data_IF_165504153454
#
_entry.id   IF_165504153454
#
_cell.length_a   1.000
_cell.length_b   1.000
_cell.length_c   1.000
_cell.angle_alpha   90.00
_cell.angle_beta   90.00
_cell.angle_gamma   90.00
#
_symmetry.space_group_name_H-M   'P 1'
#
loop_
_entity.id
_entity.type
_entity.pdbx_description
1 polymer ?
#
# COMPACT_ATOMS: atom_id res chain seq x y z
N UNK A 1 45.85 50.36 -65.00
CA UNK A 1 45.55 49.06 -64.13
C UNK A 1 46.11 49.83 -63.22
N UNK A 2 45.26 51.18 -62.29
CA UNK A 2 44.10 50.90 -61.43
C UNK A 2 45.04 51.41 -60.07
N UNK A 3 44.99 52.72 -59.47
CA UNK A 3 43.52 52.71 -59.03
C UNK A 3 44.56 52.69 -57.41
N UNK A 4 44.65 53.86 -56.66
CA UNK A 4 43.93 55.10 -56.62
C UNK A 4 44.49 54.92 -54.84
N UNK A 5 45.01 56.32 -55.01
CA UNK A 5 44.99 57.53 -53.75
C UNK A 5 44.65 57.40 -52.44
N UNK A 6 45.62 57.31 -51.21
CA UNK A 6 45.65 58.98 -50.79
C UNK A 6 44.97 59.02 -49.81
N UNK A 7 45.04 59.61 -48.65
CA UNK A 7 45.27 60.55 -47.52
C UNK A 7 45.35 60.52 -45.96
N UNK A 8 46.30 60.89 -45.73
CA UNK A 8 46.33 61.46 -44.10
C UNK A 8 45.53 62.34 -43.74
N UNK A 9 44.50 62.74 -42.57
CA UNK A 9 45.46 63.28 -41.67
C UNK A 9 44.52 63.85 -40.44
N UNK A 10 44.99 63.57 -39.04
CA UNK A 10 44.41 64.48 -38.46
C UNK A 10 43.17 65.06 -37.76
N UNK A 11 42.30 64.99 -36.75
CA UNK A 11 41.84 66.01 -35.88
C UNK A 11 41.49 65.36 -34.68
N UNK A 12 41.86 65.44 -33.67
CA UNK A 12 41.17 66.27 -32.46
C UNK A 12 40.10 66.25 -31.81
N UNK A 13 39.84 66.43 -30.29
CA UNK A 13 38.86 66.68 -29.66
C UNK A 13 38.99 65.75 -27.86
N UNK A 14 39.63 66.13 -27.14
CA UNK A 14 39.44 67.57 -25.94
C UNK A 14 38.26 66.24 -24.98
N UNK A 15 38.86 66.69 -23.51
CA UNK A 15 38.20 66.45 -22.38
C UNK A 15 38.21 65.71 -21.99
N UNK A 16 39.00 64.60 -21.27
CA UNK A 16 39.80 64.69 -20.07
C UNK A 16 39.57 65.81 -18.92
N UNK A 17 39.03 65.62 -18.06
CA UNK A 17 38.67 66.30 -16.76
C UNK A 17 37.18 66.71 -16.11
N UNK A 18 36.70 65.49 -15.20
CA UNK A 18 35.95 66.18 -13.86
C UNK A 18 35.63 64.46 -13.60
N UNK A 19 36.00 63.92 -12.38
CA UNK A 19 35.43 63.63 -11.94
C UNK A 19 35.12 64.54 -10.66
N UNK A 20 33.26 64.66 -10.16
CA UNK A 20 33.71 64.54 -8.74
C UNK A 20 32.49 63.36 -8.33
N UNK A 21 33.19 63.12 -7.15
CA UNK A 21 32.39 62.66 -6.07
C UNK A 21 30.80 62.16 -5.91
N UNK A 22 30.30 61.03 -5.34
CA UNK A 22 29.89 60.96 -4.37
C UNK A 22 28.54 61.44 -4.19
N UNK A 23 27.50 61.45 -4.76
CA UNK A 23 25.94 61.56 -4.48
C UNK A 23 24.90 60.46 -4.48
N UNK A 24 24.67 59.83 -3.01
CA UNK A 24 23.43 59.27 -3.13
C UNK A 24 22.37 59.81 -4.30
N UNK A 25 22.17 58.88 -5.20
CA UNK A 25 20.32 59.17 -5.77
C UNK A 25 20.00 57.08 -5.81
N UNK A 26 19.45 57.22 -4.76
CA UNK A 26 18.59 55.96 -4.70
C UNK A 26 17.15 56.53 -6.17
N UNK A 27 17.12 56.13 -6.85
CA UNK A 27 15.76 56.17 -7.29
C UNK A 27 14.28 56.35 -6.32
N UNK A 28 13.46 57.61 -6.25
CA UNK A 28 12.46 57.21 -5.43
C UNK A 28 11.57 56.08 -5.56
N UNK A 29 11.56 55.25 -5.20
CA UNK A 29 10.35 54.07 -5.21
C UNK A 29 8.99 55.32 -5.89
N UNK A 30 8.54 55.92 -6.31
CA UNK A 30 7.19 55.78 -6.69
C UNK A 30 6.53 54.81 -6.69
N UNK A 31 5.68 54.62 -5.40
CA UNK A 31 4.78 53.46 -5.33
C UNK A 31 3.67 53.05 -6.25
N UNK A 32 3.71 53.16 -7.07
CA UNK A 32 2.72 52.26 -8.24
C UNK A 32 3.35 52.63 -9.35
N UNK A 33 4.53 51.13 -9.79
CA UNK A 33 4.78 50.32 -10.55
C UNK A 33 4.56 49.09 -10.30
N UNK A 34 4.22 48.19 -10.81
CA UNK A 34 4.06 46.44 -10.31
C UNK A 34 5.34 46.01 -10.36
N UNK A 35 5.66 44.74 -9.84
CA UNK A 35 6.88 44.06 -9.60
C UNK A 35 7.11 43.53 -10.57
N UNK A 36 5.86 43.12 -11.80
CA UNK A 36 6.23 42.75 -12.66
C UNK A 36 6.42 43.45 -13.77
N UNK A 37 6.64 45.17 -13.71
CA UNK A 37 7.22 45.82 -14.49
C UNK A 37 8.80 45.97 -14.03
N UNK A 38 9.22 45.70 -12.72
CA UNK A 38 10.68 45.88 -12.46
C UNK A 38 11.47 44.49 -13.01
N UNK A 39 10.75 43.24 -12.67
CA UNK A 39 11.21 42.20 -13.40
C UNK A 39 11.01 42.37 -14.75
N UNK A 40 10.32 42.80 -15.66
CA UNK A 40 10.22 42.80 -17.13
C UNK A 40 11.49 43.34 -17.64
N UNK A 41 11.58 44.57 -16.83
CA UNK A 41 12.73 45.92 -17.41
C UNK A 41 14.06 45.15 -16.91
N UNK A 42 14.54 44.25 -15.51
CA UNK A 42 15.49 43.72 -15.18
C UNK A 42 15.89 42.65 -16.50
N UNK A 43 15.05 41.93 -16.86
CA UNK A 43 15.41 40.72 -18.20
C UNK A 43 15.30 41.30 -19.61
N UNK A 44 14.84 42.72 -19.69
CA UNK A 44 14.77 43.04 -20.79
C UNK A 44 16.29 44.31 -21.26
N UNK A 45 16.86 44.31 -19.79
CA UNK A 45 17.79 45.48 -20.37
C UNK A 45 19.29 44.56 -20.39
N UNK A 46 18.87 43.50 -19.55
CA UNK A 46 20.64 42.16 -19.89
C UNK A 46 20.17 41.36 -20.85
N UNK A 47 19.25 41.25 -21.63
CA UNK A 47 19.36 40.46 -22.68
C UNK A 47 20.59 40.60 -23.50
N UNK A 48 21.31 42.10 -24.13
CA UNK A 48 22.14 42.02 -24.77
C UNK A 48 23.42 42.03 -24.40
N UNK A 49 23.52 41.44 -23.09
CA UNK A 49 24.56 41.34 -22.95
C UNK A 49 25.46 39.93 -22.62
N UNK A 50 24.38 38.73 -22.70
CA UNK A 50 24.42 37.59 -22.43
C UNK A 50 24.97 36.53 -23.70
N UNK A 51 25.59 36.91 -24.72
CA UNK A 51 25.66 35.42 -25.70
C UNK A 51 26.63 34.62 -25.43
N UNK A 52 27.54 34.87 -24.11
CA UNK A 52 28.09 33.43 -23.46
C UNK A 52 27.48 32.99 -22.73
N UNK A 53 26.19 32.51 -22.41
CA UNK A 53 25.03 32.23 -21.74
C UNK A 53 25.84 29.97 -21.66
N UNK A 54 26.38 29.81 -21.68
CA UNK A 54 26.35 28.39 -21.53
C UNK A 54 25.12 27.43 -21.65
N UNK A 55 24.48 26.72 -22.01
CA UNK A 55 23.80 26.23 -22.45
C UNK A 55 23.50 25.26 -21.50
N UNK A 56 22.38 25.84 -20.37
CA UNK A 56 21.78 25.05 -19.11
C UNK A 56 21.70 24.08 -19.38
N UNK A 57 22.00 23.03 -18.58
CA UNK A 57 21.26 21.53 -18.29
C UNK A 57 19.96 21.60 -18.82
N UNK A 58 18.82 22.58 -18.07
CA UNK A 58 17.76 22.44 -18.32
C UNK A 58 17.07 22.60 -19.30
N UNK A 59 17.82 23.03 -20.30
CA UNK A 59 17.85 23.82 -22.11
C UNK A 59 17.61 22.64 -23.02
N UNK A 60 17.86 21.40 -22.15
CA UNK A 60 18.22 20.55 -23.74
C UNK A 60 16.57 19.41 -23.58
N UNK A 61 16.48 18.59 -24.53
CA UNK A 61 15.60 17.76 -25.02
C UNK A 61 15.55 16.52 -24.00
N UNK A 62 16.48 16.55 -23.53
CA UNK A 62 16.49 15.37 -22.21
C UNK A 62 15.74 15.77 -21.16
N UNK A 63 16.25 16.71 -20.72
CA UNK A 63 15.47 17.54 -19.83
C UNK A 63 14.11 17.84 -19.63
N UNK A 64 13.76 18.38 -21.14
CA UNK A 64 12.15 18.34 -21.65
C UNK A 64 11.43 16.81 -21.22
N UNK A 65 11.85 15.94 -22.13
CA UNK A 65 11.00 14.70 -21.67
C UNK A 65 11.22 13.95 -20.45
N UNK A 66 12.48 14.34 -19.39
CA UNK A 66 12.46 14.11 -18.29
C UNK A 66 11.17 14.65 -17.47
N UNK A 67 11.51 16.00 -17.59
CA UNK A 67 10.09 17.01 -17.12
C UNK A 67 8.44 16.25 -17.54
N UNK A 68 8.79 15.94 -18.40
CA UNK A 68 7.21 15.60 -19.30
C UNK A 68 6.86 14.22 -18.64
N UNK A 69 7.74 13.12 -18.34
CA UNK A 69 7.51 11.96 -17.65
C UNK A 69 7.36 11.99 -16.42
N UNK A 70 7.54 12.80 -15.74
CA UNK A 70 7.42 13.44 -14.13
C UNK A 70 6.13 14.21 -13.77
N UNK A 71 6.24 14.71 -15.00
CA UNK A 71 4.22 15.10 -15.08
C UNK A 71 3.09 13.98 -14.99
N UNK A 72 4.03 13.11 -16.10
CA UNK A 72 3.08 12.28 -16.35
C UNK A 72 2.60 11.16 -14.91
N UNK A 73 4.05 11.09 -13.91
CA UNK A 73 3.61 10.40 -12.68
C UNK A 73 3.00 10.93 -11.92
N UNK A 74 2.90 12.71 -12.09
CA UNK A 74 2.35 13.30 -10.72
C UNK A 74 0.91 12.92 -11.13
N UNK A 75 0.44 13.06 -12.29
CA UNK A 75 -0.81 12.65 -12.82
C UNK A 75 -1.10 11.23 -12.54
N UNK A 76 -0.43 10.22 -12.97
CA UNK A 76 -0.67 9.07 -12.22
C UNK A 76 -1.23 8.48 -10.71
N UNK A 77 -0.40 9.35 -9.58
CA UNK A 77 0.08 9.16 -8.83
C UNK A 77 -1.33 10.02 -7.93
N UNK A 78 -1.89 10.98 -8.33
CA UNK A 78 -3.37 11.36 -8.67
C UNK A 78 -4.35 11.07 -8.81
N UNK A 79 -4.35 9.62 -9.36
CA UNK A 79 -5.13 8.91 -9.81
C UNK A 79 -5.11 7.69 -8.59
N UNK A 80 -3.87 7.15 -8.43
CA UNK A 80 -4.05 6.01 -7.52
C UNK A 80 -4.26 6.54 -5.99
N UNK A 81 -4.14 7.35 -5.74
CA UNK A 81 -4.57 8.10 -4.66
C UNK A 81 -5.81 7.90 -4.16
N UNK A 82 -7.68 8.30 -5.06
CA UNK A 82 -8.61 8.04 -5.08
C UNK A 82 -8.66 6.11 -5.06
N UNK A 83 -8.17 5.92 -6.11
CA UNK A 83 -8.17 3.86 -6.39
C UNK A 83 -7.55 3.15 -5.48
N UNK A 84 -6.78 3.74 -4.09
CA UNK A 84 -6.31 3.02 -3.22
C UNK A 84 -7.49 2.87 -1.93
N UNK A 85 -8.70 3.24 -1.95
CA UNK A 85 -10.11 2.96 -1.69
C UNK A 85 -10.39 1.49 -2.31
N UNK A 86 -9.97 1.14 -2.88
CA UNK A 86 -10.39 -0.14 -3.93
C UNK A 86 -9.07 -1.01 -4.46
N UNK A 87 -9.15 -1.81 -3.08
CA UNK A 87 -7.52 -2.43 -3.04
C UNK A 87 -7.33 -2.80 -5.20
N UNK A 88 -8.48 -4.16 -5.07
CA UNK A 88 -7.74 -4.92 -6.28
C UNK A 88 -7.33 -3.78 -7.76
N UNK A 89 -8.30 -2.84 -7.55
CA UNK A 89 -8.01 -1.66 -8.67
C UNK A 89 -7.01 -1.09 -8.19
N UNK A 90 -6.94 -0.49 -7.18
CA UNK A 90 -5.32 0.03 -6.75
C UNK A 90 -4.28 -0.92 -7.11
N UNK A 91 -3.99 -1.81 -6.99
CA UNK A 91 -2.92 -2.84 -7.10
C UNK A 91 -2.61 -2.78 -9.00
N UNK A 92 -3.39 -3.25 -9.93
CA UNK A 92 -3.14 -3.14 -11.12
C UNK A 92 -2.50 -1.45 -11.50
N UNK A 93 -3.40 -0.79 -11.43
CA UNK A 93 -3.13 0.81 -11.78
C UNK A 93 -1.92 1.41 -10.89
N UNK A 94 -1.51 0.54 -10.02
CA UNK A 94 -0.25 1.07 -8.97
C UNK A 94 0.72 0.11 -9.68
N UNK A 95 0.53 -0.91 -9.64
CA UNK A 95 2.03 -1.55 -10.98
C UNK A 95 2.01 -0.75 -11.95
N UNK A 96 1.14 -0.50 -13.04
CA UNK A 96 1.26 0.69 -14.05
C UNK A 96 2.25 1.78 -13.96
N UNK A 97 1.88 2.17 -12.93
CA UNK A 97 2.66 3.46 -12.41
C UNK A 97 3.72 3.26 -11.55
N UNK A 98 4.44 2.37 -11.19
CA UNK A 98 5.44 2.28 -10.59
C UNK A 98 6.24 1.74 -11.95
N UNK A 99 5.60 1.09 -12.71
CA UNK A 99 6.75 0.84 -14.35
C UNK A 99 6.86 2.04 -14.79
N UNK A 100 5.94 2.52 -14.63
CA UNK A 100 6.08 4.32 -15.59
C UNK A 100 7.62 5.34 -14.83
N UNK A 101 7.12 5.06 -13.69
CA UNK A 101 7.58 5.83 -12.94
C UNK A 101 9.37 5.19 -13.03
N UNK A 102 9.69 3.74 -12.33
CA UNK A 102 10.96 3.18 -12.82
C UNK A 102 11.41 3.34 -14.34
N UNK A 103 10.77 3.35 -15.29
CA UNK A 103 11.15 3.96 -16.79
C UNK A 103 11.84 5.47 -16.54
N UNK A 104 10.57 6.62 -16.28
CA UNK A 104 11.28 7.51 -16.27
C UNK A 104 12.67 8.08 -14.97
N UNK A 105 12.70 7.26 -14.19
CA UNK A 105 13.72 7.49 -13.08
C UNK A 105 14.75 7.20 -13.90
N UNK A 106 15.30 6.01 -14.29
CA UNK A 106 16.40 4.92 -15.52
C UNK A 106 16.97 6.27 -16.25
N UNK A 107 16.01 6.91 -16.75
CA UNK A 107 15.90 7.96 -17.91
C UNK A 107 16.53 9.06 -17.43
N UNK A 108 15.67 9.61 -16.09
CA UNK A 108 16.55 11.05 -15.84
C UNK A 108 18.26 11.18 -15.34
N UNK A 109 17.95 9.58 -14.57
CA UNK A 109 19.64 9.29 -13.83
C UNK A 109 20.07 9.26 -14.86
N UNK A 110 20.11 8.01 -15.64
CA UNK A 110 20.96 8.66 -17.27
C UNK A 110 21.83 9.63 -17.53
N UNK A 111 20.81 10.70 -17.94
CA UNK A 111 20.71 12.18 -18.05
C UNK A 111 21.59 12.87 -16.35
N UNK A 112 20.88 12.87 -15.62
CA UNK A 112 21.07 13.92 -14.37
C UNK A 112 22.74 13.40 -14.06
N UNK A 113 23.18 11.67 -14.52
CA UNK A 113 24.58 11.82 -13.61
C UNK A 113 25.83 12.28 -13.74
N UNK A 114 25.79 12.86 -14.96
CA UNK A 114 26.49 13.84 -15.74
C UNK A 114 26.94 15.58 -14.69
N UNK A 115 25.73 15.45 -13.92
CA UNK A 115 25.55 17.05 -13.27
C UNK A 115 25.13 16.59 -11.76
N UNK A 116 26.02 15.71 -10.68
CA UNK A 116 25.76 15.45 -9.61
C UNK A 116 25.26 16.43 -8.26
N UNK A 117 25.68 17.95 -8.46
CA UNK A 117 25.86 18.87 -8.13
C UNK A 117 24.46 19.17 -7.94
N UNK A 118 23.92 19.09 -8.86
CA UNK A 118 21.99 19.29 -9.31
C UNK A 118 21.08 18.93 -7.93
N UNK A 119 20.38 19.66 -7.22
CA UNK A 119 19.40 19.39 -6.39
C UNK A 119 18.15 18.01 -6.88
N UNK A 120 18.23 18.17 -8.45
CA UNK A 120 17.64 16.79 -8.93
C UNK A 120 18.51 15.65 -8.93
N UNK A 121 19.54 15.57 -8.59
CA UNK A 121 20.71 14.51 -8.73
C UNK A 121 19.85 13.92 -7.63
N UNK A 122 19.92 14.02 -6.50
CA UNK A 122 19.78 13.27 -4.99
C UNK A 122 18.60 12.97 -5.08
N UNK A 123 17.70 13.51 -5.40
CA UNK A 123 16.01 13.45 -5.62
C UNK A 123 15.69 11.77 -6.14
N UNK A 124 16.31 12.24 -7.61
CA UNK A 124 16.25 11.13 -8.71
C UNK A 124 16.37 9.74 -8.07
N UNK A 125 18.45 9.65 -7.45
CA UNK A 125 18.28 8.67 -6.78
C UNK A 125 17.81 7.96 -5.91
N UNK A 126 17.21 8.77 -5.26
CA UNK A 126 16.08 8.72 -4.23
C UNK A 126 14.91 7.43 -4.86
N UNK A 127 14.81 8.16 -5.45
CA UNK A 127 13.06 8.26 -6.18
C UNK A 127 13.54 6.38 -7.04
N UNK A 128 14.31 6.33 -7.49
CA UNK A 128 14.74 5.55 -8.17
C UNK A 128 14.79 4.10 -7.54
N UNK A 129 15.88 4.04 -6.32
CA UNK A 129 15.46 3.10 -4.71
C UNK A 129 14.01 3.00 -4.67
N UNK A 130 13.19 4.04 -4.07
CA UNK A 130 12.13 4.28 -3.26
C UNK A 130 10.97 2.81 -4.21
N UNK A 131 11.01 3.95 -5.80
CA UNK A 131 9.93 2.95 -6.44
C UNK A 131 10.43 1.64 -7.20
N UNK A 132 11.52 1.10 -6.99
CA UNK A 132 12.26 -0.07 -7.02
C UNK A 132 11.64 -1.24 -6.08
N UNK A 133 12.23 -0.60 -4.80
CA UNK A 133 11.74 -1.57 -3.35
C UNK A 133 9.89 -1.75 -3.64
N UNK A 134 9.10 -0.49 -3.91
CA UNK A 134 7.62 -0.62 -4.24
C UNK A 134 7.11 -1.42 -5.18
N UNK A 135 8.12 -1.38 -6.21
CA UNK A 135 7.86 -2.41 -7.38
C UNK A 135 8.25 -4.38 -6.77
N UNK A 136 8.94 -3.90 -6.14
CA UNK A 136 9.34 -5.32 -5.75
C UNK A 136 8.53 -5.84 -4.82
N UNK A 137 8.23 -4.96 -3.45
CA UNK A 137 7.49 -5.59 -2.59
C UNK A 137 5.62 -5.52 -3.60
N UNK A 138 5.36 -4.65 -4.35
CA UNK A 138 4.32 -4.89 -5.07
C UNK A 138 4.02 -6.45 -5.87
N UNK A 139 5.36 -6.81 -6.53
CA UNK A 139 5.26 -8.04 -6.92
C UNK A 139 5.15 -9.52 -6.04
N UNK A 140 6.05 -9.03 -5.08
CA UNK A 140 6.08 -9.96 -3.95
C UNK A 140 4.34 -10.43 -3.47
N UNK A 141 3.39 -8.64 -3.18
CA UNK A 141 2.06 -9.09 -3.25
C UNK A 141 1.20 -10.00 -3.40
N UNK A 142 1.39 -9.69 -5.17
CA UNK A 142 0.62 -9.93 -6.29
C UNK A 142 1.22 -11.73 -6.49
N UNK A 143 2.30 -12.13 -5.96
CA UNK A 143 2.51 -13.08 -6.07
C UNK A 143 1.89 -14.15 -4.58
N UNK A 144 2.01 -13.17 -3.51
CA UNK A 144 1.15 -14.26 -2.48
C UNK A 144 -0.43 -14.53 -2.92
N UNK A 145 -0.91 -13.31 -3.69
CA UNK A 145 -1.97 -13.54 -4.18
C UNK A 145 -2.82 -14.55 -5.49
N UNK A 146 -1.73 -14.74 -6.28
CA UNK A 146 -1.31 -15.96 -7.28
C UNK A 146 -1.46 -17.42 -5.83
N UNK A 147 -0.45 -17.07 -5.47
CA UNK A 147 -0.54 -18.83 -4.52
C UNK A 147 -1.38 -18.85 -3.67
N UNK A 148 -2.29 -17.67 -2.76
CA UNK A 148 -3.64 -17.67 -2.22
C UNK A 148 -5.04 -18.63 -3.28
N UNK A 149 -4.27 -18.00 -4.41
CA UNK A 149 -5.68 -19.13 -5.63
C UNK A 149 -5.36 -20.43 -5.61
N UNK A 150 -4.58 -21.05 -5.52
CA UNK A 150 -3.81 -22.19 -5.60
C UNK A 150 -3.79 -22.62 -4.68
N UNK A 151 -3.79 -22.08 -3.09
CA UNK A 151 -3.24 -22.95 -1.87
C UNK A 151 -3.88 -22.19 -1.03
N UNK A 152 -2.84 -22.74 -0.05
CA UNK A 152 -2.79 -21.69 1.73
C UNK A 152 -2.53 -20.31 1.60
N UNK A 153 -3.22 -19.08 1.62
CA UNK A 153 -3.07 -17.88 1.74
C UNK A 153 -3.25 -17.37 2.93
N UNK A 154 -1.06 -16.74 2.59
CA UNK A 154 -0.75 -16.41 3.95
C UNK A 154 -1.10 -15.02 4.73
N UNK A 155 -2.36 -14.84 4.72
CA UNK A 155 -2.68 -13.51 5.02
C UNK A 155 -2.05 -12.19 5.97
N UNK A 156 -1.19 -13.21 7.27
CA UNK A 156 -0.44 -12.09 7.79
C UNK A 156 0.83 -12.12 7.23
N UNK A 157 1.59 -12.89 6.27
CA UNK A 157 2.66 -12.10 5.27
C UNK A 157 2.33 -10.85 4.57
N UNK A 158 1.02 -11.50 3.70
CA UNK A 158 0.02 -10.04 3.29
C UNK A 158 -0.04 -8.84 3.75
N UNK A 159 -0.42 -8.82 4.71
CA UNK A 159 -0.49 -7.80 5.56
C UNK A 159 0.36 -7.08 5.90
N UNK A 160 1.58 -7.71 6.40
CA UNK A 160 2.94 -7.21 6.28
C UNK A 160 3.72 -6.83 5.48
N UNK A 161 3.79 -7.06 4.34
CA UNK A 161 3.86 -6.75 2.99
C UNK A 161 3.36 -5.72 2.61
N UNK A 162 2.16 -5.78 2.83
CA UNK A 162 1.16 -4.28 2.62
C UNK A 162 1.23 -3.09 3.27
N UNK A 163 1.48 -3.38 5.12
CA UNK A 163 2.39 -2.16 5.89
C UNK A 163 3.60 -1.63 5.20
N UNK A 164 4.14 -2.55 4.81
CA UNK A 164 5.95 -1.93 4.03
C UNK A 164 5.81 -0.95 2.80
N UNK A 165 4.42 -1.87 1.79
CA UNK A 165 4.65 -0.74 0.69
C UNK A 165 4.26 0.71 1.04
N UNK A 166 3.06 0.51 1.75
CA UNK A 166 2.66 1.51 2.09
C UNK A 166 3.35 3.12 3.16
N UNK A 167 4.28 2.26 3.81
CA UNK A 167 5.18 2.84 4.29
C UNK A 167 6.38 3.42 3.64
N UNK A 168 6.61 2.85 2.59
CA UNK A 168 7.80 3.53 1.55
C UNK A 168 7.22 4.43 0.71
N UNK A 169 5.87 4.20 0.07
CA UNK A 169 4.80 5.19 -0.44
C UNK A 169 4.59 6.18 0.35
N UNK A 170 4.39 6.16 1.52
CA UNK A 170 4.68 8.02 2.43
C UNK A 170 5.89 8.69 2.21
N UNK A 171 6.82 8.18 1.12
CA UNK A 171 8.06 9.12 1.26
C UNK A 171 7.88 9.04 0.01
N UNK A 172 7.76 8.22 -0.94
CA UNK A 172 8.16 8.38 -2.50
C UNK A 172 7.26 9.02 -2.92
N UNK A 173 5.58 9.33 -2.83
CA UNK A 173 4.95 10.17 -3.47
C UNK A 173 5.25 11.62 -3.04
N UNK A 174 5.66 11.73 -1.97
CA UNK A 174 5.68 13.51 -1.91
C UNK A 174 6.94 13.91 -2.64
N UNK A 175 8.11 12.92 -2.44
CA UNK A 175 9.75 13.17 -2.90
C UNK A 175 9.15 13.01 -4.76
N UNK A 176 8.24 12.42 -5.19
CA UNK A 176 8.01 12.49 -6.68
C UNK A 176 7.77 13.27 -6.67
N UNK A 177 6.30 14.03 -6.41
CA UNK A 177 5.70 15.24 -6.35
C UNK A 177 6.58 16.88 -6.04
N UNK A 178 7.38 16.61 -5.10
CA UNK A 178 8.30 17.55 -5.50
C UNK A 178 9.25 17.53 -6.69
N UNK A 179 9.89 16.40 -6.49
CA UNK A 179 11.11 16.09 -7.72
C UNK A 179 9.97 16.46 -9.20
N UNK A 180 9.09 16.67 -9.70
CA UNK A 180 8.15 16.86 -10.61
C UNK A 180 7.72 18.60 -10.62
N UNK A 181 7.69 19.37 -9.26
CA UNK A 181 7.79 20.47 -9.19
C UNK A 181 9.62 21.31 -9.64
N UNK A 182 10.45 20.45 -9.42
CA UNK A 182 11.55 21.10 -9.39
C UNK A 182 11.96 21.19 -11.18
N UNK A 183 11.14 19.52 -11.72
CA UNK A 183 11.50 20.02 -13.28
C UNK A 183 10.51 20.93 -13.85
N UNK A 184 9.85 21.57 -13.19
CA UNK A 184 8.42 22.60 -13.73
C UNK A 184 8.96 23.80 -13.82
N UNK A 185 9.64 23.73 -12.58
CA UNK A 185 10.12 25.62 -12.40
C UNK A 185 12.04 25.37 -12.77
N UNK A 186 12.40 24.35 -13.34
CA UNK A 186 13.50 24.31 -13.86
C UNK A 186 14.56 24.63 -12.72
N UNK A 187 15.02 24.13 -12.01
CA UNK A 187 15.77 24.46 -10.68
C UNK A 187 16.81 24.55 -10.97
N UNK A 188 18.17 25.19 -10.62
CA UNK A 188 19.41 25.31 -10.83
C UNK A 188 20.20 24.38 -10.26
N UNK A 189 21.26 24.05 -11.17
CA UNK A 189 22.59 23.45 -11.31
C UNK A 189 23.06 23.34 -9.52
N UNK A 190 22.89 24.29 -8.37
CA UNK A 190 23.29 24.73 -7.40
C UNK A 190 22.88 25.09 -6.49
N UNK A 191 22.38 24.31 -5.69
CA UNK A 191 21.86 24.80 -4.23
C UNK A 191 21.69 26.22 -3.67
N UNK A 192 21.19 26.76 -4.06
CA UNK A 192 20.55 28.08 -4.01
C UNK A 192 20.65 27.83 -2.06
N UNK A 193 21.32 29.26 -1.09
CA UNK A 193 21.61 29.10 -0.05
C UNK A 193 20.35 29.32 1.33
N UNK A 194 19.33 30.01 0.11
CA UNK A 194 18.30 29.61 0.89
C UNK A 194 16.85 29.47 -0.20
N UNK A 195 16.41 28.20 0.46
CA UNK A 195 15.69 27.61 -0.79
C UNK A 195 14.01 28.31 -0.53
N UNK A 196 13.42 28.73 -1.60
CA UNK A 196 12.25 29.10 -1.41
C UNK A 196 11.21 28.28 -1.19
N UNK A 197 11.41 27.52 -0.02
CA UNK A 197 10.53 26.12 1.08
C UNK A 197 9.00 26.48 0.84
N UNK A 198 8.32 26.81 -0.44
CA UNK A 198 7.00 26.53 -1.12
C UNK A 198 6.73 25.19 0.03
N UNK A 199 6.51 24.80 0.87
CA UNK A 199 5.88 23.02 1.48
C UNK A 199 4.76 23.14 0.62
N UNK A 200 4.74 22.31 -0.12
CA UNK A 200 3.60 21.93 -1.11
C UNK A 200 2.32 22.06 -0.14
N UNK A 201 0.92 22.43 -0.42
CA UNK A 201 0.00 22.43 0.78
C UNK A 201 -0.55 21.04 0.66
N UNK A 202 -0.18 20.49 -0.04
CA UNK A 202 -0.73 18.79 -0.44
C UNK A 202 0.20 18.00 0.23
N UNK A 203 1.16 17.87 0.68
CA UNK A 203 2.36 17.01 1.41
C UNK A 203 1.64 16.82 2.40
N UNK A 204 1.27 17.59 3.62
CA UNK A 204 0.49 16.84 4.67
C UNK A 204 -0.91 16.38 4.36
N UNK A 205 -1.92 16.89 3.31
CA UNK A 205 -2.83 16.47 3.46
C UNK A 205 -2.72 14.98 2.85
N UNK A 206 -1.45 14.35 2.05
CA UNK A 206 -1.57 13.21 1.34
C UNK A 206 -0.50 12.49 2.61
N UNK A 207 -0.16 13.03 3.68
CA UNK A 207 0.57 12.31 4.54
C UNK A 207 -0.93 11.53 5.57
N UNK A 208 -1.60 12.69 6.13
CA UNK A 208 -3.07 12.06 6.26
C UNK A 208 -3.55 11.21 6.08
N UNK A 209 -4.01 11.86 4.48
CA UNK A 209 -4.93 10.78 3.78
C UNK A 209 -4.09 9.24 3.94
N UNK A 210 -2.88 9.05 3.57
CA UNK A 210 -2.26 8.21 3.30
C UNK A 210 -1.95 7.19 4.74
N UNK A 211 -2.07 8.02 5.42
CA UNK A 211 -2.51 7.51 7.46
C UNK A 211 -4.03 6.53 7.71
N UNK A 212 -5.12 6.97 6.84
CA UNK A 212 -6.35 7.04 7.15
C UNK A 212 -6.67 5.72 6.19
N UNK A 213 -6.01 6.09 5.13
CA UNK A 213 -5.72 4.78 4.14
C UNK A 213 -5.03 3.41 4.45
N UNK A 214 -4.10 4.03 5.31
CA UNK A 214 -3.48 2.79 6.64
C UNK A 214 -3.93 2.19 7.36
N UNK A 215 -4.83 2.93 7.94
CA UNK A 215 -5.66 2.45 8.78
C UNK A 215 -6.72 1.85 8.11
N UNK A 216 -7.27 1.72 7.29
CA UNK A 216 -8.60 1.59 6.81
C UNK A 216 -8.69 0.25 6.00
N UNK A 217 -7.44 0.10 5.41
CA UNK A 217 -7.13 -1.16 4.53
C UNK A 217 -6.35 -2.06 5.26
N UNK A 218 -5.62 -1.81 6.52
CA UNK A 218 -5.25 -2.36 8.25
C UNK A 218 -6.57 -3.29 8.53
N UNK A 219 -7.41 -2.64 8.63
CA UNK A 219 -8.50 -3.10 9.45
C UNK A 219 -9.46 -4.16 8.59
N UNK A 220 -9.58 -3.51 7.28
CA UNK A 220 -10.45 -3.99 6.18
C UNK A 220 -9.40 -5.45 5.67
N UNK A 221 -8.19 -5.23 5.69
CA UNK A 221 -7.58 -6.93 5.60
C UNK A 221 -7.47 -7.88 6.94
N UNK A 222 -7.50 -7.71 7.88
CA UNK A 222 -7.79 -8.14 9.16
C UNK A 222 -8.87 -8.83 9.33
N UNK A 223 -9.81 -8.12 8.99
CA UNK A 223 -11.35 -8.26 8.94
C UNK A 223 -11.64 -9.87 7.87
N UNK A 224 -10.93 -9.03 6.83
CA UNK A 224 -11.04 -10.22 5.54
C UNK A 224 -9.92 -11.32 5.97
N UNK A 225 -9.28 -11.43 6.44
CA UNK A 225 -8.78 -12.65 7.24
C UNK A 225 -9.08 -13.34 7.92
N UNK A 226 -9.68 -12.91 8.72
CA UNK A 226 -10.72 -13.31 10.17
C UNK A 226 -11.69 -13.90 9.39
N UNK A 227 -12.87 -13.55 8.43
CA UNK A 227 -13.64 -13.96 7.54
C UNK A 227 -13.20 -15.04 6.72
N UNK A 228 -12.16 -14.92 6.04
CA UNK A 228 -11.68 -15.85 5.40
C UNK A 228 -11.26 -16.97 6.06
N UNK A 229 -10.49 -16.83 7.09
CA UNK A 229 -10.09 -18.37 8.20
C UNK A 229 -11.30 -18.76 8.48
N UNK A 230 -12.50 -18.20 9.06
CA UNK A 230 -13.77 -18.54 9.57
C UNK A 230 -14.32 -19.43 8.28
N UNK A 231 -14.59 -19.12 6.97
CA UNK A 231 -15.30 -19.59 5.87
C UNK A 231 -14.22 -21.01 5.86
N UNK A 232 -12.87 -20.75 5.27
CA UNK A 232 -12.21 -22.16 5.55
C UNK A 232 -12.09 -23.13 6.00
N UNK A 233 -12.09 -22.80 7.38
CA UNK A 233 -12.42 -23.74 9.01
C UNK A 233 -13.72 -24.30 8.66
N UNK A 234 -15.06 -23.54 8.71
CA UNK A 234 -16.34 -24.18 8.31
C UNK A 234 -16.27 -25.45 7.41
N UNK A 235 -15.72 -25.10 6.03
CA UNK A 235 -15.97 -25.70 4.90
C UNK A 235 -14.85 -26.88 4.61
N UNK A 236 -13.47 -26.36 5.27
CA UNK A 236 -12.63 -28.18 4.66
C UNK A 236 -12.14 -28.63 5.87
N UNK A 237 -11.97 -27.74 7.29
CA UNK A 237 -11.19 -28.52 8.87
C UNK A 237 -12.65 -29.01 9.83
N UNK A 238 -14.04 -28.41 9.81
CA UNK A 238 -15.05 -28.54 10.51
C UNK A 238 -16.07 -29.58 9.82
N UNK A 239 -15.98 -30.12 8.61
CA UNK A 239 -16.21 -31.17 8.28
C UNK A 239 -15.27 -32.40 8.82
N UNK A 240 -14.34 -32.37 8.99
CA UNK A 240 -13.53 -33.82 9.16
C UNK A 240 -14.26 -33.91 10.39
N UNK A 241 -14.59 -33.52 11.71
CA UNK A 241 -15.42 -34.29 12.57
C UNK A 241 -16.47 -35.06 12.16
N UNK A 242 -16.81 -34.45 11.31
CA UNK A 242 -18.35 -35.28 10.95
C UNK A 242 -18.60 -37.18 11.53
N UNK A 243 -17.31 -37.33 10.95
CA UNK A 243 -17.14 -39.45 10.65
C UNK A 243 -17.65 -39.57 12.79
N UNK A 244 -16.33 -39.01 13.03
CA UNK A 244 -16.39 -38.83 14.35
C UNK A 244 -18.04 -38.61 15.39
N UNK A 245 -18.17 -37.71 15.01
CA UNK A 245 -19.71 -37.53 15.48
C UNK A 245 -20.60 -38.41 15.83
N UNK A 246 -20.74 -38.92 14.04
CA UNK A 246 -21.41 -40.39 13.51
C UNK A 246 -21.58 -41.52 14.28
N UNK A 247 -20.10 -41.33 14.50
CA UNK A 247 -19.48 -42.79 15.29
C UNK A 247 -19.98 -42.73 16.80
N UNK A 248 -20.08 -41.47 17.57
CA UNK A 248 -20.42 -41.67 18.95
C UNK A 248 -21.87 -41.52 19.18
N UNK A 249 -22.60 -41.43 17.88
CA UNK A 249 -24.02 -41.14 18.05
C UNK A 249 -24.66 -42.36 17.99
N UNK A 250 -23.77 -42.99 16.93
CA UNK A 250 -24.54 -44.79 16.43
C UNK A 250 -23.84 -45.75 17.81
N UNK A 251 -22.85 -45.40 18.36
CA UNK A 251 -22.54 -46.39 19.62
C UNK A 251 -23.82 -46.28 21.09
N UNK A 252 -24.08 -44.35 20.90
CA UNK A 252 -24.97 -44.20 21.98
C UNK A 252 -26.61 -45.17 21.64
N UNK A 253 -26.74 -44.90 20.72
CA UNK A 253 -28.25 -45.58 20.14
C UNK A 253 -28.16 -47.30 20.40
N UNK A 254 -26.95 -47.65 19.95
CA UNK A 254 -26.96 -49.12 20.12
C UNK A 254 -26.81 -49.42 21.43
N UNK A 255 -26.55 -48.77 22.34
CA UNK A 255 -26.14 -49.47 23.88
C UNK A 255 -27.61 -48.35 24.75
N UNK A 256 -28.64 -48.12 24.18
CA UNK A 256 -29.93 -47.85 24.16
C UNK A 256 -30.36 -46.42 24.87
N UNK A 257 -29.67 -45.82 24.35
CA UNK A 257 -29.82 -44.12 24.81
C UNK A 257 -30.90 -43.34 24.67
N UNK A 258 -31.76 -44.24 23.62
CA UNK A 258 -33.63 -43.72 24.03
C UNK A 258 -34.18 -44.38 24.91
N UNK A 259 -33.77 -45.09 25.96
CA UNK A 259 -34.29 -45.85 26.76
C UNK A 259 -35.01 -44.84 27.81
N UNK A 260 -34.34 -43.27 28.16
CA UNK A 260 -34.64 -42.55 28.93
C UNK A 260 -35.09 -40.86 28.24
N UNK A 261 -35.91 -41.43 27.00
CA UNK A 261 -36.04 -40.28 26.29
C UNK A 261 -37.15 -39.31 26.77
N UNK A 262 -36.31 -37.78 26.97
CA UNK A 262 -37.00 -36.65 27.13
C UNK A 262 -37.00 -35.77 26.54
N UNK A 263 -37.97 -35.07 25.62
CA UNK A 263 -37.59 -34.44 24.08
C UNK A 263 -36.97 -32.70 24.82
N UNK A 264 -36.19 -32.50 24.51
CA UNK A 264 -34.94 -31.27 24.54
C UNK A 264 -34.00 -31.18 25.45
N UNK A 265 -34.30 -32.21 26.16
CA UNK A 265 -33.12 -32.37 27.17
C UNK A 265 -31.80 -33.01 26.96
N UNK A 266 -30.55 -32.38 27.18
CA UNK A 266 -29.65 -33.51 27.02
C UNK A 266 -29.43 -34.56 27.72
N UNK A 267 -28.60 -35.49 26.60
CA UNK A 267 -28.15 -37.11 26.72
C UNK A 267 -27.47 -36.75 28.75
N UNK A 268 -28.18 -38.17 29.62
CA UNK A 268 -27.87 -38.11 30.89
C UNK A 268 -27.04 -38.89 31.22
N UNK A 269 -26.04 -38.72 31.71
CA UNK A 269 -25.29 -39.87 32.19
C UNK A 269 -25.17 -41.33 32.14
N UNK A 270 -26.21 -42.10 32.18
CA UNK A 270 -26.15 -43.65 32.27
C UNK A 270 -25.40 -44.51 30.98
N UNK A 271 -25.38 -43.83 29.99
CA UNK A 271 -25.45 -44.44 28.28
C UNK A 271 -23.98 -44.45 28.20
N UNK A 272 -23.20 -43.25 28.77
CA UNK A 272 -22.20 -42.24 28.10
C UNK A 272 -20.86 -43.19 28.37
N UNK A 273 -20.31 -44.22 29.55
CA UNK A 273 -19.38 -44.82 29.55
C UNK A 273 -18.50 -45.97 28.92
N UNK A 274 -19.66 -46.47 28.03
CA UNK A 274 -19.46 -47.46 27.37
C UNK A 274 -18.85 -47.39 26.03
N UNK A 275 -19.57 -46.02 25.26
CA UNK A 275 -18.97 -45.10 24.12
C UNK A 275 -17.74 -44.74 24.29
N UNK A 276 -16.87 -44.13 25.16
CA UNK A 276 -16.22 -43.35 25.79
C UNK A 276 -14.50 -43.66 24.85
N UNK A 277 -14.53 -43.89 24.37
CA UNK A 277 -13.65 -44.57 23.18
C UNK A 277 -13.73 -44.39 22.13
N UNK A 278 -13.90 -43.42 21.09
CA UNK A 278 -13.71 -43.16 20.11
C UNK A 278 -11.91 -42.60 20.39
N UNK A 279 -11.44 -43.96 19.90
CA UNK A 279 -9.90 -43.82 19.57
C UNK A 279 -9.36 -42.49 19.43
N UNK A 280 -8.57 -41.65 19.80
CA UNK A 280 -7.82 -40.54 19.57
C UNK A 280 -7.77 -39.87 18.34
N UNK A 281 -9.35 -40.00 17.73
CA UNK A 281 -9.48 -39.49 15.85
C UNK A 281 -8.83 -38.23 15.84
N UNK A 282 -7.04 -38.28 14.84
CA UNK A 282 -6.41 -37.69 14.35
C UNK A 282 -6.25 -37.81 13.02
N UNK A 283 -7.05 -36.53 12.34
CA UNK A 283 -6.20 -35.93 11.30
C UNK A 283 -4.76 -35.37 11.15
N UNK A 284 -4.81 -34.82 9.74
CA UNK A 284 -3.55 -33.69 10.44
C UNK A 284 -3.70 -32.36 10.70
N UNK A 285 -4.79 -32.10 10.88
CA UNK A 285 -5.74 -30.70 11.37
C UNK A 285 -6.03 -30.74 12.87
N UNK A 286 -6.75 -32.22 12.96
CA UNK A 286 -7.50 -32.36 14.32
C UNK A 286 -6.38 -33.13 15.42
N UNK A 287 -6.04 -32.50 16.63
CA UNK A 287 -4.81 -32.65 17.33
C UNK A 287 -5.65 -33.87 17.89
N UNK A 288 -6.98 -33.70 18.47
CA UNK A 288 -7.61 -34.61 19.34
C UNK A 288 -9.21 -34.64 19.68
N UNK A 289 -9.85 -35.56 19.39
CA UNK A 289 -11.13 -35.59 19.47
C UNK A 289 -11.24 -36.16 21.25
N UNK A 290 -12.28 -35.63 22.13
CA UNK A 290 -12.56 -36.12 23.17
C UNK A 290 -13.87 -36.14 23.25
N UNK A 291 -14.18 -37.43 23.40
CA UNK A 291 -15.93 -38.18 24.28
C UNK A 291 -15.99 -37.55 25.56
N UNK A 292 -16.11 -36.89 26.52
CA UNK A 292 -16.73 -36.89 27.55
C UNK A 292 -17.61 -37.30 27.84
N UNK A 293 -18.82 -37.62 28.90
CA UNK A 293 -20.24 -38.24 28.86
C UNK A 293 -20.85 -37.31 28.19
N UNK A 294 -21.08 -36.20 28.55
CA UNK A 294 -22.31 -35.41 27.34
C UNK A 294 -21.62 -34.63 26.95
N UNK A 295 -20.89 -34.62 26.26
CA UNK A 295 -19.85 -33.83 25.23
C UNK A 295 -18.84 -34.39 24.46
N UNK A 296 -18.42 -34.03 23.09
CA UNK A 296 -17.88 -34.09 21.86
C UNK A 296 -16.86 -32.97 22.06
N UNK A 297 -15.53 -32.66 22.26
CA UNK A 297 -14.73 -31.88 22.11
C UNK A 297 -13.83 -32.15 21.21
N UNK A 298 -13.29 -31.53 20.24
CA UNK A 298 -12.39 -31.28 19.45
C UNK A 298 -11.57 -30.07 19.51
N UNK A 299 -10.38 -30.29 19.28
CA UNK A 299 -9.18 -29.27 19.30
C UNK A 299 -8.60 -29.68 17.76
N UNK A 300 -8.63 -28.66 17.30
CA UNK A 300 -8.00 -28.15 15.99
C UNK A 300 -6.40 -27.40 15.97
N UNK A 301 -5.54 -27.73 15.29
CA UNK A 301 -4.38 -27.23 14.75
C UNK A 301 -4.56 -25.76 14.01
N UNK A 302 -5.21 -25.76 12.94
CA UNK A 302 -5.11 -25.07 11.94
C UNK A 302 -6.70 -24.41 11.74
N UNK A 303 -6.86 -23.47 12.03
CA UNK A 303 -6.80 -22.07 13.12
C UNK A 303 -6.67 -23.26 14.57
N UNK A 304 -5.79 -22.65 15.11
CA UNK A 304 -5.98 -23.49 16.51
C UNK A 304 -6.87 -23.13 17.42
N UNK A 305 -7.82 -23.74 17.46
CA UNK A 305 -9.35 -23.48 18.48
C UNK A 305 -9.58 -25.02 18.68
N UNK A 306 -10.88 -25.09 19.39
CA UNK A 306 -11.92 -26.06 19.90
C UNK A 306 -13.22 -25.69 19.40
N UNK A 307 -13.66 -27.32 19.10
CA UNK A 307 -15.13 -27.14 19.03
C UNK A 307 -15.38 -28.31 20.16
N UNK A 308 -16.93 -27.93 20.37
CA UNK A 308 -17.24 -28.50 21.53
C UNK A 308 -19.20 -28.78 21.00
N UNK A 309 -19.40 -30.37 20.83
CA UNK A 309 -21.01 -30.45 20.58
C UNK A 309 -21.48 -31.36 21.94
N UNK A 310 -22.76 -30.95 22.09
CA UNK A 310 -23.59 -32.22 23.26
C UNK A 310 -25.09 -32.41 22.32
N UNK A 311 -25.06 -33.55 22.76
CA UNK A 311 -25.78 -34.94 22.38
C UNK A 311 -27.66 -34.21 23.28
N UNK A 312 -28.76 -34.10 22.13
CA UNK A 312 -30.23 -33.76 23.13
C UNK A 312 -30.72 -34.56 22.54
N UNK A 313 -32.10 -35.01 23.05
CA UNK A 313 -32.82 -36.10 22.73
C UNK A 313 -33.96 -35.30 21.58
N UNK A 314 -34.39 -35.58 20.60
CA UNK A 314 -35.38 -35.07 19.56
C UNK A 314 -36.24 -35.46 18.75
N UNK A 315 -37.45 -35.53 18.06
CA UNK A 315 -38.43 -35.67 17.90
C UNK A 315 -38.08 -35.09 16.25
N UNK A 316 -37.87 -36.54 15.14
CA UNK A 316 -37.64 -35.56 14.19
C UNK A 316 -38.48 -36.53 12.99
N UNK A 317 -39.39 -35.66 12.39
CA UNK A 317 -40.57 -36.54 11.68
C UNK A 317 -41.31 -37.89 12.32
N UNK A 318 -41.46 -37.61 13.60
CA UNK A 318 -42.56 -38.73 14.28
C UNK A 318 -41.50 -39.63 15.06
N UNK A 319 -40.27 -40.09 15.09
CA UNK A 319 -39.08 -41.10 15.38
C UNK A 319 -38.19 -40.07 16.40
N UNK A 320 -38.35 -40.79 17.95
CA UNK A 320 -37.20 -40.39 18.90
C UNK A 320 -35.75 -40.66 17.98
N UNK A 321 -35.05 -40.00 18.31
CA UNK A 321 -33.58 -39.31 17.97
C UNK A 321 -32.62 -38.54 18.69
N UNK A 322 -31.61 -38.66 18.73
CA UNK A 322 -30.90 -37.97 19.18
C UNK A 322 -29.88 -36.95 18.00
N UNK A 323 -30.07 -35.81 18.71
CA UNK A 323 -29.15 -34.49 17.38
C UNK A 323 -28.04 -34.02 18.52
N UNK A 324 -26.76 -33.74 17.69
CA UNK A 324 -26.07 -32.97 17.69
C UNK A 324 -25.96 -31.22 17.99
N UNK A 325 -25.96 -30.75 19.43
CA UNK A 325 -25.60 -29.17 19.02
C UNK A 325 -24.38 -28.94 19.52
N UNK A 326 -24.18 -27.54 18.55
CA UNK A 326 -22.98 -27.00 18.80
C UNK A 326 -22.70 -26.49 20.13
N UNK A 327 -22.00 -26.54 21.13
CA UNK A 327 -21.68 -25.58 22.15
C UNK A 327 -21.49 -23.74 21.63
N UNK A 328 -22.29 -23.09 22.10
CA UNK A 328 -21.35 -21.36 22.16
C UNK A 328 -20.46 -21.35 22.93
N UNK A 329 -19.83 -22.24 23.90
CA UNK A 329 -19.22 -21.72 24.12
C UNK A 329 -17.56 -22.50 23.68
N UNK A 330 -17.36 -22.82 22.74
CA UNK A 330 -16.49 -23.59 21.69
C UNK A 330 -15.82 -22.31 21.34
N UNK A 331 -14.69 -22.70 21.45
CA UNK A 331 -13.27 -21.20 21.28
C UNK A 331 -13.41 -20.92 19.78
N UNK A 332 -14.28 -21.55 18.97
CA UNK A 332 -14.48 -21.62 17.62
C UNK A 332 -15.28 -20.63 16.91
N UNK A 333 -16.90 -20.21 18.47
CA UNK A 333 -17.75 -19.84 17.76
C UNK A 333 -17.24 -17.98 18.00
N UNK A 334 -16.55 -17.52 18.52
CA UNK A 334 -15.97 -16.38 18.11
C UNK A 334 -15.08 -15.92 17.08
N UNK A 335 -14.23 -16.63 16.88
CA UNK A 335 -13.10 -16.90 15.61
C UNK A 335 -13.40 -17.17 14.35
N UNK A 336 -13.95 -18.42 14.28
CA UNK A 336 -14.68 -19.02 12.72
C UNK A 336 -16.33 -19.42 12.47
N UNK A 337 -17.03 -18.54 13.38
CA UNK A 337 -18.68 -18.74 13.38
C UNK A 337 -18.46 -20.45 13.31
N UNK A 338 -18.19 -21.47 13.73
CA UNK A 338 -18.30 -22.63 13.68
C UNK A 338 -20.07 -23.15 14.47
N UNK A 339 -20.43 -22.07 15.09
CA UNK A 339 -21.96 -22.89 15.43
C UNK A 339 -22.58 -22.81 14.00
N UNK A 340 -22.44 -22.00 13.42
CA UNK A 340 -23.52 -22.14 11.91
C UNK A 340 -23.68 -23.09 11.05
N UNK A 341 -22.81 -23.88 10.98
CA UNK A 341 -23.04 -25.28 10.09
C UNK A 341 -23.75 -26.18 11.16
N UNK A 342 -24.81 -27.08 10.78
CA UNK A 342 -25.45 -28.04 11.60
C UNK A 342 -24.53 -29.09 11.77
N UNK A 343 -24.32 -29.20 13.36
CA UNK A 343 -23.63 -30.58 13.75
C UNK A 343 -23.85 -32.10 12.73
N UNK A 344 -24.88 -32.10 12.71
CA UNK A 344 -25.89 -33.43 12.01
C UNK A 344 -25.32 -33.42 10.55
N UNK A 345 -25.10 -32.64 10.25
CA UNK A 345 -24.52 -32.32 8.53
C UNK A 345 -23.05 -32.57 8.29
N UNK A 346 -22.18 -32.52 9.26
CA UNK A 346 -20.98 -32.62 9.24
C UNK A 346 -20.49 -33.93 8.61
#
# INVERSE_FOLDING_TARGET
MDDSREYENTVNNEELKKEPSSCNNAPELSSQNSDDDVINRLYTEYSDFNKDRFPSFVDTPEFEKSAEDFSRIKRLLYICFPASLFFPVFLMFYFYTLTVALSADYRAYSFIKNYRTSALYKDIVKLCLLHLCEFCVSAFMFGLIIHGCFGNFYGKIFILTGIILMMISCFSWPLALKTSEKFRNREPEIQQSTPIVSVPKYELAIKIYGVIIVMFNFFLAVYLYNYYEGLYFNTRYLPELGPALREYRQCVLDNGGLKEFEEGVPLKNSFLTECGSINDYRTENITGVHAFREKLSASFFFPMTSYTAILFYQTVNGEKTLIWKASPKSSCAEKTKCLEPDPNLL
#
